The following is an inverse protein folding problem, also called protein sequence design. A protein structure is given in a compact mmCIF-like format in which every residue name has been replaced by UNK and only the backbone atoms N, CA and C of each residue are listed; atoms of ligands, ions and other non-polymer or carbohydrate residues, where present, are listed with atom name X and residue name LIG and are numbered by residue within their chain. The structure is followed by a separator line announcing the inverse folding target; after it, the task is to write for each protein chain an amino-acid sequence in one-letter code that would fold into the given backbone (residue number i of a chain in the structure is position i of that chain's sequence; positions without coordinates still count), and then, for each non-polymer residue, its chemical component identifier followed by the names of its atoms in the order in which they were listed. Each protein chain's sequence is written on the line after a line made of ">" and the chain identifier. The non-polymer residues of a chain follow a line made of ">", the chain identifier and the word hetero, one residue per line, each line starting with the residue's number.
data_IF_453335494941
#
_entry.id   IF_453335494941
#
_cell.length_a   1.000
_cell.length_b   1.000
_cell.length_c   1.000
_cell.angle_alpha   90.00
_cell.angle_beta   90.00
_cell.angle_gamma   90.00
#
_symmetry.space_group_name_H-M   'P 1'
#
loop_
_entity.id
_entity.type
_entity.pdbx_description
1 polymer ?
#
# COMPACT_ATOMS: atom_id res chain seq x y z
N UNK A 1 -32.76 45.22 -24.81
CA UNK A 1 -31.81 44.00 -25.70
C UNK A 1 -31.00 43.47 -23.99
N UNK A 2 -30.65 41.86 -24.48
CA UNK A 2 -30.56 41.28 -23.77
C UNK A 2 -29.39 41.46 -23.37
N UNK A 3 -29.45 41.25 -21.67
CA UNK A 3 -27.84 40.70 -21.35
C UNK A 3 -28.02 39.41 -21.21
N UNK A 4 -26.84 39.06 -21.24
CA UNK A 4 -26.90 37.21 -20.95
C UNK A 4 -25.22 37.06 -20.25
N UNK A 5 -25.92 36.97 -19.33
CA UNK A 5 -25.36 36.73 -18.08
C UNK A 5 -24.67 35.22 -18.13
N UNK A 6 -23.53 35.07 -18.85
CA UNK A 6 -22.65 33.84 -18.74
C UNK A 6 -22.24 33.63 -17.27
N UNK A 7 -23.10 32.27 -16.56
CA UNK A 7 -23.00 31.76 -15.41
C UNK A 7 -21.69 30.70 -15.40
N UNK A 8 -20.77 31.19 -15.64
CA UNK A 8 -19.33 29.75 -15.52
C UNK A 8 -19.43 29.51 -14.30
N UNK A 9 -19.62 28.50 -13.51
CA UNK A 9 -19.32 28.17 -12.75
C UNK A 9 -18.03 28.02 -12.03
N UNK A 10 -17.32 28.61 -11.17
CA UNK A 10 -16.04 28.28 -10.91
C UNK A 10 -15.93 27.19 -11.08
N UNK A 11 -14.27 26.62 -11.78
CA UNK A 11 -13.80 25.34 -11.65
C UNK A 11 -13.24 24.60 -10.46
N UNK A 12 -13.01 25.53 -9.53
CA UNK A 12 -12.09 25.20 -8.14
C UNK A 12 -13.07 24.98 -7.10
N UNK A 13 -14.40 25.04 -7.11
CA UNK A 13 -15.79 24.34 -6.37
C UNK A 13 -16.04 22.84 -6.78
N UNK A 14 -15.45 22.28 -7.94
CA UNK A 14 -15.82 21.00 -8.30
C UNK A 14 -14.31 20.19 -7.67
N UNK A 15 -13.18 20.62 -7.99
CA UNK A 15 -11.76 20.02 -7.07
C UNK A 15 -11.83 19.97 -5.18
N UNK A 16 -12.47 20.64 -5.08
CA UNK A 16 -12.71 21.07 -2.78
C UNK A 16 -14.06 20.20 -2.52
N UNK A 17 -15.07 19.49 -3.89
CA UNK A 17 -15.92 18.67 -3.11
C UNK A 17 -15.06 17.53 -3.79
N UNK A 18 -14.50 17.36 -4.67
CA UNK A 18 -14.09 15.87 -5.18
C UNK A 18 -12.99 15.41 -4.26
N UNK A 19 -12.19 16.42 -3.40
CA UNK A 19 -11.13 15.98 -2.30
C UNK A 19 -11.69 16.24 -0.77
N UNK A 20 -12.78 16.58 -0.61
CA UNK A 20 -13.53 16.03 0.27
C UNK A 20 -14.13 14.54 0.24
N UNK A 21 -14.68 14.02 -0.69
CA UNK A 21 -15.50 13.04 -1.23
C UNK A 21 -14.24 11.86 -0.82
N UNK A 22 -12.94 12.37 -1.63
CA UNK A 22 -12.06 11.37 -1.42
C UNK A 22 -11.71 11.41 -0.11
N UNK A 23 -11.46 12.11 0.40
CA UNK A 23 -10.73 11.89 2.32
C UNK A 23 -12.17 11.24 3.08
N UNK A 24 -13.21 11.80 2.86
CA UNK A 24 -14.29 10.43 2.91
C UNK A 24 -14.12 9.09 2.60
N UNK A 25 -14.00 9.03 1.28
CA UNK A 25 -14.03 7.49 1.13
C UNK A 25 -12.88 6.78 1.61
N UNK A 26 -11.26 7.23 1.80
CA UNK A 26 -9.92 7.19 2.21
C UNK A 26 -10.72 6.43 3.54
N UNK A 27 -11.01 7.44 4.65
CA UNK A 27 -11.44 7.39 6.48
C UNK A 27 -12.64 6.27 6.15
N UNK A 28 -13.24 5.92 5.63
CA UNK A 28 -14.28 4.83 5.77
C UNK A 28 -13.18 4.00 5.08
N UNK A 29 -13.01 3.50 3.84
CA UNK A 29 -12.18 2.40 3.31
C UNK A 29 -11.09 1.72 4.06
N UNK A 30 -10.26 2.64 4.79
CA UNK A 30 -9.59 2.13 5.60
C UNK A 30 -9.89 0.73 6.88
N UNK A 31 -10.87 1.25 7.29
CA UNK A 31 -10.98 0.39 8.08
C UNK A 31 -11.85 -1.31 8.02
N UNK A 32 -12.41 -0.56 6.60
CA UNK A 32 -12.86 -2.08 5.70
C UNK A 32 -12.24 -3.08 5.41
N UNK A 33 -10.89 -2.23 4.70
CA UNK A 33 -9.46 -2.55 4.37
C UNK A 33 -8.85 -3.88 4.99
N UNK A 34 -8.46 -2.91 6.45
CA UNK A 34 -7.88 -3.06 7.39
C UNK A 34 -8.56 -4.41 7.59
N UNK A 35 -9.53 -4.97 8.10
CA UNK A 35 -10.43 -6.26 8.51
C UNK A 35 -10.09 -6.88 7.33
N UNK A 36 -10.53 -6.78 6.09
CA UNK A 36 -10.42 -7.78 5.18
C UNK A 36 -8.76 -8.27 5.37
N UNK A 37 -7.81 -7.75 5.66
CA UNK A 37 -6.44 -8.35 5.40
C UNK A 37 -6.22 -9.46 6.71
N UNK A 38 -6.95 -8.24 8.07
CA UNK A 38 -6.65 -8.72 9.14
C UNK A 38 -7.24 -10.47 8.99
N UNK A 39 -8.61 -10.90 8.24
CA UNK A 39 -9.26 -11.84 7.90
C UNK A 39 -8.50 -12.43 6.89
N UNK A 40 -7.79 -12.49 6.05
CA UNK A 40 -7.14 -12.97 5.11
C UNK A 40 -5.86 -13.46 5.52
N UNK A 41 -5.18 -12.99 6.20
CA UNK A 41 -3.54 -13.19 6.60
C UNK A 41 -3.76 -14.03 7.85
N UNK A 42 -5.02 -13.92 8.63
CA UNK A 42 -5.79 -14.50 10.01
C UNK A 42 -4.59 -14.31 10.88
N UNK A 43 -4.88 -12.83 10.67
CA UNK A 43 -3.93 -11.80 12.15
C UNK A 43 -2.65 -11.41 12.03
N UNK A 44 -1.53 -12.22 11.10
CA UNK A 44 -0.50 -12.30 11.10
C UNK A 44 0.13 -11.64 10.32
N UNK A 45 1.48 -10.81 10.51
CA UNK A 45 1.91 -10.13 9.40
C UNK A 45 2.62 -11.20 8.14
N UNK A 46 2.19 -10.47 6.93
CA UNK A 46 2.82 -11.46 5.75
C UNK A 46 4.38 -11.73 6.02
N UNK A 47 5.41 -11.27 6.78
CA UNK A 47 6.76 -10.82 6.25
C UNK A 47 7.06 -11.85 7.74
N UNK A 48 6.48 -11.36 9.06
CA UNK A 48 7.45 -12.30 10.12
C UNK A 48 6.24 -12.68 10.30
N UNK A 49 5.14 -12.87 10.25
CA UNK A 49 4.56 -13.77 10.97
C UNK A 49 3.88 -13.36 12.29
N UNK A 50 4.18 -11.86 12.49
CA UNK A 50 3.83 -11.63 13.96
C UNK A 50 2.72 -11.14 14.26
N UNK A 51 1.77 -11.91 14.92
CA UNK A 51 0.54 -11.76 15.42
C UNK A 51 -0.14 -11.02 16.52
N UNK A 52 0.58 -9.58 16.70
CA UNK A 52 0.35 -8.80 17.91
C UNK A 52 -0.46 -8.09 17.35
N UNK A 53 -1.98 -7.95 17.20
CA UNK A 53 -2.80 -7.21 15.90
C UNK A 53 -2.62 -5.39 15.73
N UNK A 54 -1.91 -5.10 17.44
CA UNK A 54 -2.37 -3.71 18.03
C UNK A 54 -0.98 -3.65 16.82
N UNK A 55 0.30 -4.12 16.86
CA UNK A 55 1.29 -3.72 15.68
C UNK A 55 1.06 -4.09 13.93
N UNK A 56 -0.34 -4.70 14.04
CA UNK A 56 -0.76 -4.93 12.16
C UNK A 56 -0.87 -3.54 11.75
N UNK A 57 -0.99 -3.47 10.76
CA UNK A 57 -1.19 -2.30 9.57
C UNK A 57 -1.54 -3.07 8.50
N UNK A 58 -2.44 -2.30 7.65
CA UNK A 58 -3.14 -2.69 6.49
C UNK A 58 -1.73 -1.53 5.20
N UNK A 59 -1.28 -2.14 4.45
CA UNK A 59 -0.28 -1.52 3.66
C UNK A 59 -1.22 -1.89 2.26
N UNK A 60 -1.24 -0.70 1.34
CA UNK A 60 -1.93 -1.07 0.35
C UNK A 60 -0.57 -1.08 -1.15
N UNK A 61 -0.22 -1.86 -1.97
CA UNK A 61 0.83 -2.41 -2.64
C UNK A 61 1.02 -1.58 -3.46
N UNK A 62 -0.40 -0.36 -4.20
CA UNK A 62 0.13 0.55 -4.90
C UNK A 62 -1.02 1.87 -3.86
N UNK A 63 -0.45 2.78 -4.55
CA UNK A 63 -1.29 4.31 -4.27
C UNK A 63 -2.96 4.48 -4.51
N UNK A 64 -3.84 4.46 -3.97
CA UNK A 64 -5.15 4.65 -3.91
C UNK A 64 -5.41 5.19 -4.94
N UNK A 65 -6.28 4.68 -5.98
CA UNK A 65 -6.92 5.22 -6.82
C UNK A 65 -8.83 5.14 -6.86
N UNK A 66 -8.86 4.89 -5.58
CA UNK A 66 -10.31 4.68 -5.55
C UNK A 66 -11.21 3.81 -5.10
N UNK A 67 -12.35 3.48 -4.78
CA UNK A 67 -13.18 3.32 -4.05
C UNK A 67 -12.87 0.95 -4.09
N UNK A 68 -12.47 0.87 -5.49
CA UNK A 68 -12.22 -0.82 -5.61
C UNK A 68 -10.63 -0.85 -4.86
N UNK A 69 -10.28 -0.10 -4.28
CA UNK A 69 -8.83 -0.22 -3.48
C UNK A 69 -8.94 -1.01 -2.39
N UNK A 70 -10.48 -1.55 -1.82
CA UNK A 70 -10.46 -2.52 -0.69
C UNK A 70 -10.35 -3.89 -0.58
N UNK A 71 -10.17 -4.21 -1.77
CA UNK A 71 -9.51 -6.33 -2.29
C UNK A 71 -8.44 -6.49 -0.97
N UNK A 72 -8.32 -7.25 -0.63
CA UNK A 72 -7.22 -7.98 0.20
C UNK A 72 -6.08 -8.52 -0.84
N UNK A 73 -6.36 -8.38 -2.34
CA UNK A 73 -5.23 -8.38 -3.27
C UNK A 73 -5.03 -7.27 -3.67
N UNK A 74 -5.09 -6.25 -3.22
CA UNK A 74 -4.35 -4.87 -3.19
C UNK A 74 -3.56 -4.79 -1.93
N UNK A 75 -3.01 -5.29 -1.33
CA UNK A 75 -2.80 -5.23 0.25
C UNK A 75 -1.51 -6.45 0.53
N UNK A 76 -1.12 -6.15 2.30
CA UNK A 76 -0.45 -7.04 2.83
C UNK A 76 -0.56 -5.92 4.19
N UNK A 77 -0.96 -7.34 4.85
CA UNK A 77 -1.21 -7.11 6.28
C UNK A 77 0.42 -7.04 7.10
N UNK A 78 1.00 -6.14 7.43
CA UNK A 78 2.35 -6.35 8.11
C UNK A 78 2.20 -5.71 8.96
N UNK A 79 3.80 -5.70 9.96
CA UNK A 79 3.82 -5.37 11.18
C UNK A 79 4.28 -3.28 10.90
N UNK A 80 4.31 -2.66 12.02
CA UNK A 80 4.43 -1.00 11.51
C UNK A 80 5.20 -1.01 11.02
N UNK A 81 6.75 -1.53 11.56
CA UNK A 81 8.23 -1.33 11.22
C UNK A 81 8.10 -2.08 9.49
N UNK A 82 7.82 -2.87 9.46
CA UNK A 82 8.37 -3.58 7.86
C UNK A 82 6.78 -2.86 6.94
N UNK A 83 6.03 -2.31 7.53
CA UNK A 83 5.05 -1.30 6.63
C UNK A 83 5.88 -0.16 6.32
N UNK A 84 6.72 0.33 7.14
CA UNK A 84 7.43 1.63 6.79
C UNK A 84 8.63 1.61 6.55
N UNK A 85 9.16 0.09 6.29
CA UNK A 85 10.49 -0.23 5.14
C UNK A 85 9.68 -0.62 4.08
N UNK A 86 8.28 -0.89 3.91
CA UNK A 86 8.11 -1.27 2.63
C UNK A 86 7.50 -0.08 1.69
N UNK A 87 6.68 0.65 2.37
CA UNK A 87 6.71 2.57 2.13
C UNK A 87 7.60 3.61 1.66
N UNK A 88 9.15 3.21 2.09
CA UNK A 88 10.20 3.79 1.65
C UNK A 88 11.09 2.93 0.79
N UNK A 89 10.44 2.12 -0.25
CA UNK A 89 11.22 0.93 -0.86
C UNK A 89 12.47 0.55 -0.39
N UNK A 90 12.55 0.37 1.12
CA UNK A 90 13.87 -0.50 1.38
C UNK A 90 13.29 -1.91 1.64
N UNK A 91 12.36 -2.66 1.44
CA UNK A 91 11.83 -3.91 1.50
C UNK A 91 10.76 -3.75 0.48
N UNK A 92 10.71 -5.10 -0.70
CA UNK A 92 9.78 -5.39 -1.39
C UNK A 92 9.36 -6.68 -1.61
N UNK A 93 8.33 -6.87 -2.41
CA UNK A 93 7.75 -8.22 -2.83
C UNK A 93 8.40 -8.54 -4.21
N UNK A 94 9.14 -9.66 -4.57
CA UNK A 94 8.94 -10.01 -5.81
C UNK A 94 8.09 -10.77 -6.37
N UNK A 95 8.25 -10.66 -7.58
CA UNK A 95 7.42 -11.92 -8.54
C UNK A 95 7.33 -12.78 -8.12
N UNK A 96 8.43 -14.02 -7.70
CA UNK A 96 8.55 -14.79 -6.92
C UNK A 96 7.91 -15.32 -5.58
N UNK A 97 6.91 -13.86 -4.79
CA UNK A 97 6.38 -13.71 -3.71
C UNK A 97 7.62 -14.03 -2.83
N UNK A 98 8.94 -13.88 -2.72
CA UNK A 98 9.88 -14.01 -1.91
C UNK A 98 9.82 -12.24 -1.00
N UNK A 99 10.44 -12.17 -0.26
CA UNK A 99 10.97 -10.93 0.07
C UNK A 99 12.47 -10.82 0.01
N UNK A 100 12.69 -9.10 -0.45
CA UNK A 100 13.62 -8.69 -0.70
C UNK A 100 13.79 -7.16 0.03
N UNK A 101 15.29 -7.30 0.65
CA UNK A 101 15.45 -5.99 0.94
C UNK A 101 16.74 -5.18 0.17
N UNK A 102 16.96 -3.57 0.53
CA UNK A 102 17.67 -3.06 0.40
C UNK A 102 19.32 -2.87 0.94
N UNK A 103 20.36 -3.05 0.04
CA UNK A 103 21.59 -3.04 0.63
C UNK A 103 21.81 -1.75 1.82
N UNK A 104 21.05 -0.70 2.06
CA UNK A 104 21.05 -0.08 3.09
C UNK A 104 20.42 -0.96 4.23
N UNK A 105 19.87 -2.00 3.94
CA UNK A 105 19.73 -3.00 5.68
C UNK A 105 20.54 -3.87 5.84
N UNK A 106 21.41 -3.72 5.28
CA UNK A 106 22.74 -5.14 5.05
C UNK A 106 23.40 -5.11 6.65
N UNK A 107 23.54 -5.63 7.53
CA UNK A 107 24.01 -6.21 8.74
C UNK A 107 23.13 -5.51 9.88
N UNK A 108 21.84 -5.46 9.42
CA UNK A 108 20.98 -4.95 10.61
C UNK A 108 19.89 -6.25 10.86
N UNK A 109 18.93 -6.27 11.61
CA UNK A 109 18.16 -7.35 12.03
C UNK A 109 17.15 -8.00 10.86
N UNK A 110 17.16 -6.83 9.83
CA UNK A 110 16.03 -7.56 8.42
C UNK A 110 16.91 -7.60 7.53
N UNK A 111 18.07 -8.39 7.84
CA UNK A 111 19.27 -9.14 6.31
C UNK A 111 18.38 -10.40 7.05
N UNK A 112 18.24 -11.27 7.90
CA UNK A 112 17.68 -12.08 7.74
C UNK A 112 16.16 -12.58 6.87
N UNK A 113 15.43 -11.45 6.60
CA UNK A 113 14.07 -11.81 6.00
C UNK A 113 14.56 -11.86 4.56
N UNK A 114 15.66 -11.00 4.19
CA UNK A 114 15.94 -12.03 2.65
C UNK A 114 15.78 -13.16 2.07
N UNK A 115 15.08 -12.56 0.37
CA UNK A 115 15.20 -14.35 0.38
C UNK A 115 13.74 -15.55 0.61
N UNK A 116 13.23 -15.13 2.20
CA UNK A 116 12.17 -15.64 2.83
C UNK A 116 10.75 -15.72 1.94
N UNK A 117 10.39 -16.84 1.69
CA UNK A 117 9.28 -16.09 0.95
C UNK A 117 7.77 -15.51 1.74
N UNK A 118 7.06 -14.92 1.23
CA UNK A 118 5.95 -14.45 1.82
C UNK A 118 4.73 -15.28 2.26
N UNK A 119 4.58 -15.04 3.69
CA UNK A 119 3.17 -15.55 3.74
C UNK A 119 1.96 -15.08 2.94
N UNK A 120 1.06 -16.17 2.84
CA UNK A 120 0.00 -15.96 1.70
C UNK A 120 -0.67 -15.83 2.59
N UNK A 121 -2.34 -15.45 1.64
CA UNK A 121 -3.49 -16.05 2.24
C UNK A 121 -3.70 -17.44 2.28
N UNK A 122 -4.78 -18.08 2.62
CA UNK A 122 -5.07 -19.32 2.62
C UNK A 122 -5.87 -19.60 1.31
N UNK A 123 -6.57 -18.71 1.29
CA UNK A 123 -7.20 -18.61 -0.28
C UNK A 123 -6.54 -17.29 -1.16
N UNK A 124 -6.13 -18.27 -2.37
CA UNK A 124 -5.63 -17.67 -3.72
C UNK A 124 -6.24 -16.31 -4.16
N UNK A 125 -7.89 -16.67 -4.19
CA UNK A 125 -8.23 -15.32 -4.48
C UNK A 125 -7.98 -14.31 -3.64
N UNK A 126 -7.38 -14.13 -2.73
CA UNK A 126 -6.97 -12.71 -1.56
C UNK A 126 -5.43 -12.55 -2.41
N UNK A 127 -4.73 -13.76 -2.94
CA UNK A 127 -3.20 -13.77 -2.97
C UNK A 127 -2.79 -12.00 -3.55
N UNK A 128 -1.69 -11.50 -3.32
CA UNK A 128 -1.14 -10.27 -3.63
C UNK A 128 -1.40 -10.10 -5.20
N UNK A 129 -1.66 -9.17 -5.91
CA UNK A 129 -1.50 -9.20 -7.22
C UNK A 129 -0.07 -8.70 -7.93
N UNK A 130 0.52 -10.02 -8.52
CA UNK A 130 1.89 -9.62 -8.66
C UNK A 130 2.43 -8.04 -9.82
N UNK A 131 1.37 -8.17 -10.47
CA UNK A 131 1.50 -6.47 -11.27
C UNK A 131 1.47 -5.42 -9.78
N UNK A 132 0.91 -5.53 -9.18
CA UNK A 132 0.31 -4.37 -8.19
C UNK A 132 2.23 -4.66 -7.23
N UNK A 133 2.75 -5.56 -7.14
CA UNK A 133 4.44 -6.08 -6.71
C UNK A 133 5.27 -5.46 -7.66
N UNK A 134 5.16 -5.56 -8.77
CA UNK A 134 5.98 -5.39 -9.83
C UNK A 134 6.13 -3.85 -10.10
N UNK A 135 4.88 -3.42 -10.15
CA UNK A 135 4.54 -1.72 -10.29
C UNK A 135 5.48 -1.04 -8.92
N UNK A 136 5.06 -1.45 -7.71
CA UNK A 136 5.45 -1.03 -6.15
C UNK A 136 7.37 -0.77 -6.93
N UNK A 137 7.36 -2.08 -7.19
CA UNK A 137 9.11 -2.05 -7.30
C UNK A 137 9.54 -0.83 -8.14
N UNK A 138 9.07 -0.71 -9.33
CA UNK A 138 9.23 0.15 -10.36
C UNK A 138 9.15 1.13 -10.29
N UNK A 139 8.43 1.73 -9.58
CA UNK A 139 8.11 3.14 -8.49
C UNK A 139 9.93 3.47 -7.96
N UNK A 140 9.74 2.40 -7.03
CA UNK A 140 11.12 2.84 -6.56
C UNK A 140 12.41 2.95 -7.07
N UNK A 141 12.46 2.14 -8.30
CA UNK A 141 13.55 2.32 -9.34
C UNK A 141 14.11 3.47 -9.41
N UNK A 142 12.20 3.88 -9.80
CA UNK A 142 12.43 5.17 -10.87
C UNK A 142 12.55 6.46 -9.89
N UNK A 143 12.10 6.65 -8.86
CA UNK A 143 11.93 7.38 -7.72
C UNK A 143 13.13 7.84 -7.13
N UNK A 144 14.24 6.42 -7.01
CA UNK A 144 15.52 6.13 -6.09
C UNK A 144 16.63 7.60 -6.51
N UNK A 145 16.35 8.39 -7.21
CA UNK A 145 17.41 9.12 -7.77
C UNK A 145 17.21 10.78 -6.53
N UNK A 146 16.80 10.37 -5.59
CA UNK A 146 16.14 11.62 -4.62
C UNK A 146 16.53 11.38 -3.52
N UNK A 147 16.65 10.17 -3.07
CA UNK A 147 17.17 9.47 -1.46
C UNK A 147 18.86 10.01 -1.22
N UNK A 148 19.57 9.77 -2.19
CA UNK A 148 21.14 9.91 -2.34
C UNK A 148 21.50 11.48 -1.78
N UNK A 149 20.54 12.32 -1.88
CA UNK A 149 20.49 13.59 -1.45
C UNK A 149 20.36 14.37 -0.29
N UNK A 150 20.18 13.41 0.96
CA UNK A 150 19.95 14.34 1.93
C UNK A 150 20.41 13.25 3.04
#
# INVERSE_FOLDING_TARGET
>A
MAGQDHNELPEDEGDFRLKALREVIIREGQPVFRRKLIEAYEGKCAVTGCSIQVLLEAAHITPYAGAWHTRAQHGLLLKTDIHTLFDRGLLWIDTELKIRISEQLAGTEYTELDGRNLRLPKDKQNWPLTTHLKNHRQYWIENRKDVESA
#
